data_IF_062265367325
#
_entry.id   IF_062265367325
#
_cell.length_a   1.000
_cell.length_b   1.000
_cell.length_c   1.000
_cell.angle_alpha   90.00
_cell.angle_beta   90.00
_cell.angle_gamma   90.00
#
_symmetry.space_group_name_H-M   'P 1'
#
loop_
_entity.id
_entity.type
_entity.pdbx_description
1 polymer ?
#
# COMPACT_ATOMS: atom_id res chain seq x y z
N UNK A 1 8.51 16.72 3.65
CA UNK A 1 7.76 17.47 4.33
C UNK A 1 8.65 17.97 5.57
N UNK A 2 8.92 16.85 6.60
CA UNK A 2 9.55 17.06 7.73
C UNK A 2 10.86 18.27 8.23
N UNK A 3 12.07 18.12 6.32
CA UNK A 3 12.69 18.96 6.95
C UNK A 3 12.19 20.77 6.85
N UNK A 4 10.99 20.93 6.48
CA UNK A 4 10.57 21.66 6.41
C UNK A 4 10.84 22.59 7.63
N UNK A 5 10.46 21.54 9.30
CA UNK A 5 9.90 21.92 10.19
C UNK A 5 11.22 21.79 11.14
N UNK A 6 12.36 21.25 10.40
CA UNK A 6 13.32 20.79 11.30
C UNK A 6 14.45 22.00 11.37
N UNK A 7 14.55 23.07 10.54
CA UNK A 7 15.34 24.27 10.65
C UNK A 7 15.80 24.33 11.89
N UNK A 8 16.90 23.29 12.23
CA UNK A 8 17.50 23.88 13.44
C UNK A 8 19.28 24.60 12.89
N UNK A 9 19.69 25.39 13.42
CA UNK A 9 20.78 25.95 13.94
C UNK A 9 21.98 25.82 12.62
N UNK A 10 20.80 26.46 11.21
CA UNK A 10 21.71 26.29 10.09
C UNK A 10 22.57 24.96 9.48
N UNK A 11 22.19 24.07 10.02
CA UNK A 11 22.70 22.85 9.75
C UNK A 11 22.21 22.54 8.83
N UNK A 12 22.95 21.64 7.52
CA UNK A 12 22.38 20.88 6.46
C UNK A 12 21.67 19.68 6.95
N UNK A 13 20.39 19.63 6.09
CA UNK A 13 19.38 18.52 6.84
C UNK A 13 18.91 18.22 4.94
N UNK A 14 19.41 16.85 5.06
CA UNK A 14 19.13 15.99 3.74
C UNK A 14 17.94 14.93 4.22
N UNK A 15 17.01 14.69 3.51
CA UNK A 15 16.15 13.72 3.37
C UNK A 15 16.57 12.85 2.92
N UNK A 16 16.55 11.17 3.57
CA UNK A 16 17.18 10.28 2.69
C UNK A 16 16.49 9.03 3.36
N UNK A 17 15.63 8.56 2.23
CA UNK A 17 14.42 7.81 2.74
C UNK A 17 15.23 6.13 3.11
N UNK A 18 14.09 5.73 3.94
CA UNK A 18 14.68 4.03 3.83
C UNK A 18 14.49 3.31 2.84
N UNK A 19 15.44 2.25 2.85
CA UNK A 19 15.45 1.49 1.93
C UNK A 19 14.13 0.51 1.72
N UNK A 20 14.52 -0.24 0.11
CA UNK A 20 13.52 -1.39 -0.10
C UNK A 20 14.49 -2.52 -0.31
N UNK A 21 14.44 -4.04 0.35
CA UNK A 21 15.21 -4.77 -0.58
C UNK A 21 14.82 -5.40 -1.75
N UNK A 22 15.22 -4.91 -2.59
CA UNK A 22 14.97 -5.18 -4.08
C UNK A 22 14.83 -6.56 -4.59
N UNK A 23 16.06 -7.16 -4.11
CA UNK A 23 16.28 -8.96 -4.13
C UNK A 23 15.09 -9.57 -3.53
N UNK A 24 14.18 -9.08 -2.72
CA UNK A 24 13.11 -9.57 -1.96
C UNK A 24 11.92 -9.40 -2.99
N UNK A 25 11.77 -8.28 -3.10
CA UNK A 25 10.44 -7.72 -3.53
C UNK A 25 11.09 -7.69 -5.10
N UNK A 26 10.87 -8.60 -5.78
CA UNK A 26 11.07 -8.63 -7.38
C UNK A 26 9.60 -8.97 -7.90
N UNK A 27 9.68 -9.01 -9.49
CA UNK A 27 8.39 -9.69 -10.01
C UNK A 27 8.73 -11.13 -10.11
N UNK A 28 7.64 -12.16 -9.76
CA UNK A 28 7.31 -13.53 -9.71
C UNK A 28 6.44 -14.02 -10.58
N UNK A 29 7.04 -14.83 -11.58
CA UNK A 29 5.65 -15.62 -12.58
C UNK A 29 4.88 -16.31 -11.79
N UNK A 30 3.73 -15.81 -11.30
CA UNK A 30 2.69 -16.37 -10.42
C UNK A 30 1.66 -16.04 -11.53
N UNK A 31 0.59 -16.84 -11.25
CA UNK A 31 -0.90 -16.45 -11.75
C UNK A 31 -1.06 -15.62 -11.30
N UNK A 32 -1.37 -14.50 -11.46
CA UNK A 32 -2.49 -13.26 -10.58
C UNK A 32 -4.08 -13.79 -10.82
N UNK A 33 -4.29 -13.72 -9.74
CA UNK A 33 -6.02 -14.34 -9.11
C UNK A 33 -6.36 -12.58 -9.74
N UNK A 34 -7.59 -13.08 -10.66
CA UNK A 34 -8.29 -12.00 -11.15
C UNK A 34 -8.83 -11.43 -10.27
N UNK A 35 -9.28 -10.23 -10.73
CA UNK A 35 -9.91 -9.36 -9.44
C UNK A 35 -9.20 -9.34 -7.89
N UNK A 36 -8.24 -9.87 -7.75
CA UNK A 36 -7.79 -9.94 -5.99
C UNK A 36 -6.96 -8.74 -5.87
N UNK A 37 -7.52 -7.92 -4.88
CA UNK A 37 -7.39 -6.62 -4.30
C UNK A 37 -6.65 -6.84 -2.89
N UNK A 38 -5.47 -6.65 -2.92
CA UNK A 38 -4.63 -7.03 -1.63
C UNK A 38 -4.06 -5.83 -0.64
N UNK A 39 -4.25 -5.56 0.57
CA UNK A 39 -4.12 -4.96 2.00
C UNK A 39 -2.51 -5.39 2.48
N UNK A 40 -1.43 -5.29 2.51
CA UNK A 40 -0.82 -5.71 3.57
C UNK A 40 -0.01 -4.62 4.60
N UNK A 41 -0.33 -4.91 5.68
CA UNK A 41 0.18 -4.11 6.93
C UNK A 41 -0.63 -4.26 8.69
N UNK A 42 -0.31 -3.37 9.49
CA UNK A 42 -0.96 -3.71 10.80
C UNK A 42 -2.77 -3.25 10.29
N UNK A 43 -3.29 -4.55 11.06
CA UNK A 43 -4.73 -3.94 10.10
C UNK A 43 -5.10 -3.23 11.46
N UNK A 44 -5.45 -2.04 11.59
CA UNK A 44 -5.75 -0.86 12.57
C UNK A 44 -6.48 0.39 11.54
N UNK A 45 -7.02 1.45 12.14
CA UNK A 45 -7.58 2.69 11.76
C UNK A 45 -6.85 3.61 11.22
N UNK A 46 -5.18 3.63 11.58
CA UNK A 46 -4.20 4.59 11.12
C UNK A 46 -3.80 4.04 9.70
N UNK A 47 -4.29 2.31 9.25
CA UNK A 47 -3.88 2.38 7.77
C UNK A 47 -5.15 1.99 6.96
N UNK A 48 -6.39 2.87 7.24
CA UNK A 48 -7.37 2.55 6.57
C UNK A 48 -7.72 1.38 5.90
N UNK A 49 -8.50 0.62 6.65
CA UNK A 49 -8.49 -1.02 6.86
C UNK A 49 -10.31 -0.76 6.93
N UNK A 50 -10.41 0.15 7.27
CA UNK A 50 -11.88 0.36 7.59
C UNK A 50 -12.56 0.74 6.24
N UNK A 51 -12.25 1.98 5.97
CA UNK A 51 -12.35 2.21 4.84
C UNK A 51 -12.18 1.57 3.43
N UNK A 52 -10.97 1.07 3.58
CA UNK A 52 -10.87 0.17 2.38
C UNK A 52 -12.20 -0.97 2.41
N UNK A 53 -12.46 -1.81 3.68
CA UNK A 53 -13.82 -2.55 3.75
C UNK A 53 -14.68 -1.96 3.16
N UNK A 54 -15.19 -0.80 3.46
CA UNK A 54 -16.17 0.66 3.73
C UNK A 54 -16.44 0.16 1.96
N UNK A 55 -15.51 0.73 1.46
CA UNK A 55 -15.15 0.71 -0.42
C UNK A 55 -16.01 -0.27 -1.38
N UNK A 56 -15.58 -1.70 -0.46
CA UNK A 56 -15.66 -2.95 -1.02
C UNK A 56 -16.79 -3.08 -1.54
N UNK A 57 -17.95 -2.95 -1.35
CA UNK A 57 -19.23 -2.98 -1.85
C UNK A 57 -19.25 -2.37 -3.27
N UNK A 58 -19.04 -1.42 -3.58
CA UNK A 58 -18.91 -0.68 -4.63
C UNK A 58 -17.90 -1.36 -5.77
N UNK A 59 -17.06 -2.05 -5.14
CA UNK A 59 -16.27 -2.58 -6.06
C UNK A 59 -17.09 -3.70 -6.04
N UNK A 60 -17.58 -4.53 -5.61
CA UNK A 60 -18.33 -5.94 -5.94
C UNK A 60 -19.52 -5.54 -6.95
N UNK A 61 -20.09 -4.10 -6.86
CA UNK A 61 -21.04 -4.16 -7.63
C UNK A 61 -20.39 -4.00 -8.98
N UNK A 62 -18.89 -3.85 -9.73
CA UNK A 62 -18.38 -3.84 -11.02
C UNK A 62 -18.06 -5.41 -10.86
N UNK A 63 -16.87 -5.64 -10.15
CA UNK A 63 -16.55 -6.76 -10.01
C UNK A 63 -16.76 -7.97 -9.35
N UNK A 64 -18.41 -8.38 -9.29
CA UNK A 64 -18.63 -9.58 -8.75
C UNK A 64 -17.73 -10.59 -8.08
N UNK A 65 -16.73 -11.05 -8.87
CA UNK A 65 -15.58 -12.04 -8.13
C UNK A 65 -14.45 -11.33 -7.72
N UNK A 66 -14.53 -10.41 -7.00
CA UNK A 66 -13.44 -9.56 -6.43
C UNK A 66 -13.56 -10.04 -5.41
N UNK A 67 -11.79 -10.35 -4.66
CA UNK A 67 -11.57 -10.76 -3.61
C UNK A 67 -10.66 -9.89 -2.66
N UNK A 68 -10.94 -9.07 -1.32
CA UNK A 68 -10.17 -8.56 -0.69
C UNK A 68 -9.53 -9.29 0.37
N UNK A 69 -8.02 -9.25 -0.11
CA UNK A 69 -7.21 -10.15 0.68
C UNK A 69 -6.54 -9.01 1.81
N UNK A 70 -6.45 -9.62 3.04
CA UNK A 70 -5.86 -8.48 4.28
C UNK A 70 -4.89 -8.99 5.41
N UNK A 71 -3.41 -8.87 5.01
CA UNK A 71 -2.67 -9.66 5.33
C UNK A 71 -1.84 -8.35 6.61
N UNK A 72 -2.01 -9.06 8.01
CA UNK A 72 -1.10 -8.28 8.62
C UNK A 72 -1.68 -8.87 10.47
N UNK A 73 -0.81 -8.37 11.29
CA UNK A 73 -0.97 -8.57 12.87
C UNK A 73 -2.11 -7.70 12.60
N UNK A 74 -3.35 -8.01 14.01
CA UNK A 74 -4.35 -7.44 14.30
C UNK A 74 -3.44 -6.36 15.46
N UNK A 75 -4.27 -4.91 15.46
CA UNK A 75 -4.11 -4.04 16.68
C UNK A 75 -5.15 -4.00 17.76
N UNK A 76 -4.40 -4.64 18.95
CA UNK A 76 -5.27 -4.51 19.81
C UNK A 76 -5.31 -3.15 20.52
N UNK A 77 -6.79 -2.25 20.82
CA UNK A 77 -7.23 -1.18 21.63
C UNK A 77 -6.13 -1.52 23.12
N UNK A 78 -6.06 -0.46 24.11
CA UNK A 78 -6.02 -0.21 25.06
C UNK A 78 -6.36 -1.18 26.54
N UNK A 79 -7.67 -1.63 25.84
CA UNK A 79 -8.31 -2.84 26.59
C UNK A 79 -8.16 -3.89 26.24
N UNK A 80 -7.34 -4.27 25.28
CA UNK A 80 -6.99 -5.69 24.67
C UNK A 80 -7.90 -6.10 23.60
N UNK A 81 -8.78 -5.51 23.36
CA UNK A 81 -9.65 -6.00 22.69
C UNK A 81 -9.58 -5.58 21.06
N UNK A 82 -9.95 -6.43 19.97
CA UNK A 82 -9.32 -6.78 18.99
C UNK A 82 -10.20 -5.72 17.79
N UNK A 83 -8.63 -5.13 17.02
CA UNK A 83 -9.70 -4.32 15.75
C UNK A 83 -10.11 -5.09 15.31
N UNK A 84 -8.89 -6.20 14.26
CA UNK A 84 -10.24 -7.48 13.72
C UNK A 84 -11.55 -7.79 14.04
N UNK A 85 -11.39 -7.98 15.15
CA UNK A 85 -12.97 -8.40 15.57
C UNK A 85 -13.86 -7.32 15.71
N UNK A 86 -13.46 -6.35 15.97
CA UNK A 86 -14.97 -4.65 15.74
C UNK A 86 -14.63 -5.17 14.43
N UNK A 87 -14.19 -4.92 13.27
CA UNK A 87 -14.26 -4.60 11.72
C UNK A 87 -14.99 -5.78 11.63
N UNK A 88 -14.88 -7.09 11.67
CA UNK A 88 -15.90 -8.25 11.72
C UNK A 88 -17.26 -8.10 12.30
N UNK A 89 -17.05 -8.14 13.48
CA UNK A 89 -18.53 -7.44 14.21
C UNK A 89 -19.04 -6.36 13.63
N UNK A 90 -18.69 -5.32 13.38
CA UNK A 90 -19.43 -3.82 13.29
C UNK A 90 -19.64 -3.47 11.65
N UNK A 91 -18.40 -3.83 10.76
CA UNK A 91 -18.65 -3.29 9.78
C UNK A 91 -18.41 -4.32 8.42
N UNK A 92 -18.32 -6.03 8.91
CA UNK A 92 -19.06 -6.90 7.88
C UNK A 92 -20.26 -6.91 7.44
N UNK A 93 -21.12 -6.91 8.87
CA UNK A 93 -22.82 -7.29 9.17
C UNK A 93 -23.17 -6.21 7.85
N UNK A 94 -22.43 -4.94 7.85
CA UNK A 94 -23.21 -3.65 7.24
C UNK A 94 -22.60 -4.51 5.41
N UNK A 95 -22.33 -5.11 4.98
CA UNK A 95 -21.96 -5.69 3.42
C UNK A 95 -23.03 -6.14 2.71
N UNK A 96 -23.13 -7.37 3.84
CA UNK A 96 -24.84 -8.22 3.15
C UNK A 96 -23.34 -9.38 2.75
N UNK A 97 -24.26 -10.21 1.64
CA UNK A 97 -23.43 -11.29 0.95
C UNK A 97 -21.36 -10.88 0.44
N UNK A 98 -21.10 -9.43 0.29
CA UNK A 98 -19.91 -8.96 -0.09
C UNK A 98 -18.97 -8.86 0.97
N UNK A 99 -19.35 -9.40 2.30
CA UNK A 99 -18.19 -9.88 3.53
C UNK A 99 -17.69 -10.97 3.34
N UNK A 100 -18.39 -12.10 2.78
CA UNK A 100 -17.80 -13.52 2.62
C UNK A 100 -16.33 -13.39 1.84
N UNK A 101 -16.45 -12.29 0.91
CA UNK A 101 -14.68 -11.87 0.29
C UNK A 101 -13.93 -10.71 0.75
N UNK A 102 -14.47 -10.97 1.53
CA UNK A 102 -12.95 -10.79 2.02
C UNK A 102 -12.49 -11.03 3.45
N UNK A 103 -11.43 -11.01 3.14
CA UNK A 103 -9.90 -12.56 4.01
C UNK A 103 -9.38 -11.95 4.59
N UNK A 104 -9.32 -12.04 6.34
CA UNK A 104 -8.57 -12.07 7.05
C UNK A 104 -7.53 -12.96 7.25
N UNK A 105 -5.80 -13.15 6.55
CA UNK A 105 -5.22 -13.95 6.59
C UNK A 105 -4.09 -14.32 7.74
N UNK A 106 -4.29 -12.61 8.74
CA UNK A 106 -3.68 -12.81 10.47
C UNK A 106 -2.17 -12.55 9.24
N UNK A 107 -0.97 -12.43 10.53
CA UNK A 107 0.12 -11.70 10.14
C UNK A 107 1.28 -13.22 9.45
N UNK A 108 1.97 -12.74 8.02
CA UNK A 108 2.51 -13.46 7.68
C UNK A 108 3.92 -13.50 7.93
N UNK A 109 5.20 -14.15 7.66
CA UNK A 109 6.43 -13.87 7.75
C UNK A 109 6.62 -13.00 7.06
N UNK A 110 7.37 -11.81 7.11
CA UNK A 110 8.25 -11.03 6.27
C UNK A 110 8.87 -11.36 4.71
N UNK A 111 9.43 -12.65 4.96
CA UNK A 111 9.61 -13.45 3.58
C UNK A 111 8.57 -14.03 2.93
N UNK A 112 7.22 -13.95 3.17
CA UNK A 112 6.13 -14.86 2.53
C UNK A 112 5.14 -13.43 2.03
N UNK A 113 5.14 -12.37 2.16
CA UNK A 113 4.96 -10.85 1.87
C UNK A 113 4.89 -10.54 0.43
N UNK A 114 5.87 -11.05 -0.01
CA UNK A 114 6.16 -10.83 -1.85
C UNK A 114 5.47 -11.95 -2.51
N UNK A 115 4.82 -13.30 -1.92
CA UNK A 115 4.29 -14.08 -2.48
C UNK A 115 2.57 -13.41 -2.18
N UNK A 116 1.97 -13.04 -1.82
CA UNK A 116 0.92 -12.11 -1.34
C UNK A 116 0.51 -10.93 -2.40
N UNK A 117 1.76 -9.96 -2.35
CA UNK A 117 1.71 -9.07 -3.22
C UNK A 117 1.48 -9.61 -4.43
N UNK A 118 2.63 -11.23 -4.96
CA UNK A 118 2.53 -11.36 -6.61
C UNK A 118 1.52 -11.81 -7.06
N UNK A 119 0.12 -12.09 -6.06
CA UNK A 119 -0.94 -12.69 -6.65
C UNK A 119 -2.01 -11.24 -7.08
N UNK A 120 -1.21 -10.38 -6.38
CA UNK A 120 -2.60 -9.05 -6.77
C UNK A 120 -2.74 -8.91 -7.60
N UNK A 121 -3.80 -8.28 -8.36
CA UNK A 121 -4.51 -7.70 -9.41
C UNK A 121 -4.47 -6.32 -9.09
N UNK A 122 -4.26 -5.72 -7.83
CA UNK A 122 -3.65 -4.07 -7.44
C UNK A 122 -3.64 -4.34 -5.67
N UNK A 123 -2.71 -3.48 -5.49
CA UNK A 123 -2.35 -3.47 -3.91
C UNK A 123 -2.78 -2.18 -3.42
N UNK A 124 -3.29 -2.19 -2.56
CA UNK A 124 -4.17 -1.34 -1.97
C UNK A 124 -3.85 -0.45 -0.22
N UNK A 125 -3.41 0.59 0.21
CA UNK A 125 -2.68 0.95 1.12
C UNK A 125 -3.40 2.33 1.08
N UNK A 126 -4.09 2.64 1.82
CA UNK A 126 -5.61 3.62 2.13
C UNK A 126 -4.89 4.54 3.46
N UNK A 127 -3.78 4.79 3.53
CA UNK A 127 -3.24 5.18 5.18
C UNK A 127 -3.71 6.19 5.34
N UNK A 128 -4.40 6.36 6.80
CA UNK A 128 -4.74 8.13 7.23
C UNK A 128 -3.67 8.92 7.52
N UNK A 129 -2.60 7.84 7.92
CA UNK A 129 -1.05 8.36 8.43
C UNK A 129 0.48 7.59 8.34
N UNK A 130 0.98 8.13 7.58
CA UNK A 130 2.38 7.32 7.40
C UNK A 130 3.42 8.08 7.29
N UNK A 131 4.54 7.73 8.11
CA UNK A 131 6.03 8.34 7.48
C UNK A 131 6.68 8.50 6.78
N UNK A 132 6.80 6.84 5.67
CA UNK A 132 7.10 6.44 4.56
C UNK A 132 6.18 5.83 3.62
N UNK A 133 5.79 4.89 4.33
CA UNK A 133 4.88 3.82 3.98
C UNK A 133 5.59 2.67 2.97
N UNK A 134 6.74 1.79 3.38
CA UNK A 134 7.37 1.35 2.62
C UNK A 134 6.44 0.11 2.06
N UNK A 135 5.16 -0.31 2.74
CA UNK A 135 4.18 -1.60 1.61
C UNK A 135 4.15 -1.31 0.47
N UNK A 136 4.17 0.54 0.00
CA UNK A 136 3.66 0.95 -1.56
C UNK A 136 5.15 0.60 -2.17
N UNK A 137 5.91 1.06 -1.61
CA UNK A 137 7.29 0.91 -2.74
C UNK A 137 7.72 -0.50 -2.96
N UNK A 138 7.42 -1.44 -2.07
CA UNK A 138 7.79 -3.00 -1.81
C UNK A 138 6.67 -3.23 -3.10
N UNK A 139 5.29 -3.12 -2.98
CA UNK A 139 4.60 -3.37 -3.98
C UNK A 139 4.57 -3.35 -5.52
N UNK A 140 5.12 -1.83 -5.58
CA UNK A 140 5.62 -1.37 -6.98
C UNK A 140 7.31 -1.64 -7.19
N UNK A 141 7.90 -2.37 -6.45
CA UNK A 141 9.20 -2.82 -6.75
C UNK A 141 8.94 -4.27 -7.62
N UNK A 142 7.74 -5.12 -7.39
CA UNK A 142 7.31 -6.23 -7.68
C UNK A 142 6.51 -5.91 -9.02
N UNK A 143 6.26 -4.41 -9.25
CA UNK A 143 5.32 -4.71 -10.88
C UNK A 143 4.15 -4.31 -10.45
N UNK A 144 3.77 -4.70 -9.51
CA UNK A 144 1.87 -4.49 -9.02
C UNK A 144 1.53 -3.20 -9.25
N UNK A 145 0.15 -3.48 -9.87
CA UNK A 145 -0.46 -1.63 -9.44
C UNK A 145 -0.66 -1.14 -8.29
N UNK A 146 -0.47 -0.11 -8.15
CA UNK A 146 -0.59 0.50 -6.45
C UNK A 146 -1.38 1.23 -6.27
N UNK A 147 -2.68 1.17 -5.50
CA UNK A 147 -2.64 2.70 -4.75
C UNK A 147 -2.29 3.12 -3.37
N UNK A 148 -1.87 3.87 -3.48
CA UNK A 148 -1.68 4.67 -2.27
C UNK A 148 -2.69 6.37 -1.68
N UNK A 149 -2.11 6.14 -0.54
CA UNK A 149 -2.55 7.40 0.29
C UNK A 149 -2.35 8.95 -0.57
N UNK A 150 -2.91 9.69 -0.82
CA UNK A 150 -2.84 11.02 -1.54
C UNK A 150 -2.42 11.62 -0.06
N UNK A 151 -2.18 11.39 1.42
CA UNK A 151 -1.60 12.02 2.34
C UNK A 151 -0.43 12.11 2.65
N UNK A 152 0.25 12.89 3.29
CA UNK A 152 1.61 12.53 4.13
C UNK A 152 2.22 12.70 3.19
N UNK A 153 3.40 11.02 2.80
CA UNK A 153 4.59 11.05 1.95
C UNK A 153 4.12 10.28 0.87
N UNK A 154 2.58 10.26 0.31
CA UNK A 154 2.00 9.56 -0.83
C UNK A 154 2.34 10.23 -2.18
N UNK A 155 2.47 11.44 -2.62
CA UNK A 155 2.85 12.29 -3.26
C UNK A 155 4.28 12.43 -3.92
N UNK A 156 5.19 12.06 -2.58
CA UNK A 156 6.77 11.68 -2.73
C UNK A 156 7.10 10.12 -3.20
N UNK A 157 6.12 9.02 -2.53
CA UNK A 157 6.53 7.67 -3.75
C UNK A 157 5.41 7.72 -4.65
N UNK A 158 4.68 8.05 -5.35
CA UNK A 158 3.97 8.26 -6.22
C UNK A 158 3.25 9.33 -6.90
N UNK A 159 3.64 9.21 -8.08
CA UNK A 159 2.98 10.30 -9.45
C UNK A 159 1.64 9.72 -9.93
N UNK A 160 1.07 10.21 -9.49
CA UNK A 160 -0.76 9.64 -9.69
C UNK A 160 -0.94 9.85 -10.83
N UNK A 161 -1.48 8.60 -11.89
CA UNK A 161 -1.76 8.37 -13.22
C UNK A 161 -0.54 7.61 -13.62
N UNK A 162 0.70 7.81 -13.08
CA UNK A 162 2.10 7.74 -14.20
C UNK A 162 2.50 6.81 -13.40
N UNK A 163 2.89 6.31 -12.16
CA UNK A 163 3.52 5.53 -11.21
C UNK A 163 2.66 4.62 -10.69
N UNK A 164 1.67 4.60 -10.24
CA UNK A 164 0.45 4.10 -9.31
C UNK A 164 -0.26 5.51 -9.22
N UNK A 165 -1.46 4.99 -8.02
CA UNK A 165 -2.58 5.72 -7.81
C UNK A 165 -2.72 6.53 -6.55
N UNK A 166 -2.85 7.03 -6.53
CA UNK A 166 -3.54 8.05 -5.47
C UNK A 166 -4.33 8.47 -5.03
N UNK A 167 -5.30 8.33 -3.75
CA UNK A 167 -6.73 7.73 -3.39
C UNK A 167 -6.50 8.78 -1.97
N UNK A 168 -7.75 9.14 -1.56
CA UNK A 168 -8.21 10.14 -0.54
C UNK A 168 -8.62 9.03 1.26
N UNK A 169 -7.39 8.83 1.43
CA UNK A 169 -8.18 7.39 2.30
C UNK A 169 -9.46 7.85 3.42
N UNK A 170 -9.90 8.92 3.73
CA UNK A 170 -11.17 9.31 4.55
C UNK A 170 -11.93 9.21 3.89
N UNK A 171 -11.53 8.49 2.16
CA UNK A 171 -13.17 8.80 1.28
C UNK A 171 -13.60 7.41 0.89
N UNK A 172 -14.35 6.51 1.28
CA UNK A 172 -14.39 5.00 0.72
C UNK A 172 -15.19 4.81 -0.70
N UNK A 173 -15.96 5.58 -1.15
CA UNK A 173 -16.07 6.04 -2.35
C UNK A 173 -14.99 6.19 -3.21
N UNK A 174 -13.83 7.34 -3.14
CA UNK A 174 -12.93 7.75 -3.52
C UNK A 174 -11.56 6.33 -4.31
N UNK A 175 -11.99 5.74 -2.65
CA UNK A 175 -11.00 4.44 -3.13
C UNK A 175 -11.41 3.15 -3.86
N UNK A 176 -12.66 2.91 -3.82
CA UNK A 176 -13.81 2.23 -4.44
C UNK A 176 -13.25 2.37 -6.28
N UNK A 177 -13.88 3.77 -6.59
CA UNK A 177 -13.61 3.98 -7.75
C UNK A 177 -12.03 4.36 -8.34
N UNK A 178 -10.70 4.54 -7.55
CA UNK A 178 -9.54 4.17 -8.26
C UNK A 178 -9.26 2.58 -8.48
N UNK A 179 -10.23 1.60 -7.43
CA UNK A 179 -9.56 0.11 -7.34
C UNK A 179 -10.47 0.00 -8.97
N UNK A 180 -12.05 0.50 -8.85
CA UNK A 180 -12.72 0.00 -10.49
C UNK A 180 -11.81 0.95 -11.34
N UNK A 181 -10.96 2.04 -11.21
CA UNK A 181 -10.45 2.47 -12.32
C UNK A 181 -9.06 1.18 -13.37
N UNK A 182 -8.25 0.60 -12.03
CA UNK A 182 -7.29 0.16 -12.27
C UNK A 182 -7.31 -1.28 -12.70
N UNK A 183 -8.84 -2.21 -12.22
CA UNK A 183 -9.39 -3.15 -12.08
C UNK A 183 -9.86 -3.54 -14.00
N UNK A 184 -10.64 -2.14 -14.14
CA UNK A 184 -11.06 -1.94 -15.52
C UNK A 184 -9.90 -2.29 -16.69
N UNK A 185 -8.91 -1.63 -16.54
CA UNK A 185 -7.97 -1.81 -17.83
C UNK A 185 -6.60 -2.16 -17.05
N UNK A 186 -6.49 -3.51 -17.34
CA UNK A 186 -5.20 -3.94 -16.74
C UNK A 186 -3.91 -4.24 -17.18
N UNK A 187 -4.46 -3.82 -18.72
CA UNK A 187 -3.03 -3.39 -19.60
C UNK A 187 -2.28 -2.20 -19.04
N UNK A 188 -3.13 -0.72 -18.81
CA UNK A 188 -2.60 0.27 -18.43
C UNK A 188 -1.85 0.51 -17.10
N UNK A 189 -2.48 -1.04 -16.24
CA UNK A 189 -2.09 -1.11 -15.12
C UNK A 189 -1.08 -1.46 -14.70
N UNK A 190 -0.35 -2.72 -15.57
CA UNK A 190 0.89 -3.06 -15.86
C UNK A 190 1.36 -1.96 -16.52
N UNK A 191 1.42 -1.20 -17.32
CA UNK A 191 2.36 -0.18 -17.80
C UNK A 191 2.78 1.19 -16.91
N UNK A 192 1.81 1.33 -16.25
CA UNK A 192 1.91 2.17 -14.90
C UNK A 192 2.79 1.30 -14.40
N UNK A 193 2.09 -0.06 -13.58
CA UNK A 193 3.14 -0.12 -12.67
C UNK A 193 4.64 -1.03 -13.12
N UNK A 194 4.67 -0.84 -13.90
CA UNK A 194 6.43 -1.00 -14.59
C UNK A 194 6.90 0.50 -14.65
N UNK A 195 6.48 1.70 -14.81
CA UNK A 195 7.16 2.79 -14.53
C UNK A 195 7.38 2.89 -13.40
N UNK A 196 6.13 2.12 -12.10
CA UNK A 196 6.22 2.40 -10.74
C UNK A 196 7.63 1.95 -10.65
N UNK A 197 7.72 0.40 -10.44
CA UNK A 197 9.27 -0.15 -10.42
C UNK A 197 10.32 0.80 -10.67
N UNK A 198 10.32 1.06 -12.19
CA UNK A 198 11.47 2.03 -12.18
C UNK A 198 11.62 2.86 -11.46
N UNK A 199 10.54 3.83 -10.94
CA UNK A 199 11.07 5.09 -9.89
C UNK A 199 10.99 4.57 -8.52
N UNK A 200 11.02 3.15 -8.16
CA UNK A 200 11.16 2.90 -6.94
C UNK A 200 12.83 2.36 -6.68
N UNK A 201 12.75 1.73 -8.16
CA UNK A 201 14.39 1.59 -7.91
C UNK A 201 15.37 2.35 -7.88
N UNK A 202 14.96 3.27 -8.49
CA UNK A 202 15.47 4.64 -8.26
C UNK A 202 15.98 5.17 -7.25
N UNK A 203 15.09 5.37 -6.13
CA UNK A 203 14.90 6.29 -5.31
C UNK A 203 15.48 5.40 -3.85
N UNK A 204 14.54 3.84 -4.08
CA UNK A 204 14.71 3.24 -2.80
C UNK A 204 16.00 2.18 -2.45
N UNK A 205 16.08 1.97 -3.60
CA UNK A 205 17.39 0.43 -3.93
C UNK A 205 18.22 0.84 -2.59
N UNK A 206 18.62 -0.70 -1.68
CA UNK A 206 19.23 0.04 -0.85
C UNK A 206 20.59 0.73 -1.15
N UNK A 207 21.62 0.12 -2.38
CA UNK A 207 22.61 0.80 -2.75
C UNK A 207 22.45 2.52 -3.08
N UNK A 208 21.38 2.14 -3.73
CA UNK A 208 21.19 4.44 -4.03
C UNK A 208 21.35 4.54 -2.44
N UNK A 209 20.51 4.45 -1.40
CA UNK A 209 20.27 4.92 -0.02
C UNK A 209 21.45 4.81 0.49
N UNK A 210 21.96 3.72 0.61
CA UNK A 210 23.74 3.63 1.10
C UNK A 210 24.72 4.76 0.66
N UNK A 211 24.50 5.03 -0.97
CA UNK A 211 25.43 5.49 -1.30
C UNK A 211 25.02 7.45 -0.82
N UNK A 212 23.80 8.01 -0.70
CA UNK A 212 23.66 8.88 -0.54
C UNK A 212 23.65 9.24 0.48
N UNK A 213 23.47 8.43 2.04
CA UNK A 213 24.31 7.91 3.09
C UNK A 213 25.34 8.67 3.26
N UNK A 214 26.73 7.88 2.90
CA UNK A 214 27.79 8.02 3.24
C UNK A 214 28.51 9.93 2.22
N UNK A 215 27.42 9.89 0.81
CA UNK A 215 27.95 11.68 0.79
C UNK A 215 27.00 12.62 1.68
N UNK A 216 25.94 11.74 2.10
CA UNK A 216 25.88 13.41 3.46
C UNK A 216 26.54 13.33 4.44
N UNK A 217 27.31 12.15 4.82
CA UNK A 217 28.47 12.12 6.02
C UNK A 217 29.55 12.53 5.90
N UNK A 218 30.09 12.28 4.30
CA UNK A 218 31.10 13.12 4.35
C UNK A 218 31.01 14.84 4.27
N UNK A 219 30.21 15.46 4.50
CA UNK A 219 29.57 17.16 3.89
C UNK A 219 29.94 17.25 5.28
N UNK A 220 29.67 16.65 6.06
CA UNK A 220 29.78 17.11 7.90
C UNK A 220 31.17 17.35 8.63
#
# INVERSE_FOLDING_TARGET
>A
HTAKYLSYNNKPIEVIFNPINSQLFQPQEVVIEINNITFAGTICEKKGVRQLIQAFPLVKEKFPDAILNLYGRDWLFPDGSSYVKMLQEIELPKLGAGANDIIFHGAIAFQDIPTAYAKAAVCVFPSHMETLGLVAPEAMAMEKPVIFTKLGPGPEVIADGETGWLCNPHEPKEIANTIIQVLSNPQKANEIAKKGRLSVLQQFEIKTIVAKNIEFYNKL
#
